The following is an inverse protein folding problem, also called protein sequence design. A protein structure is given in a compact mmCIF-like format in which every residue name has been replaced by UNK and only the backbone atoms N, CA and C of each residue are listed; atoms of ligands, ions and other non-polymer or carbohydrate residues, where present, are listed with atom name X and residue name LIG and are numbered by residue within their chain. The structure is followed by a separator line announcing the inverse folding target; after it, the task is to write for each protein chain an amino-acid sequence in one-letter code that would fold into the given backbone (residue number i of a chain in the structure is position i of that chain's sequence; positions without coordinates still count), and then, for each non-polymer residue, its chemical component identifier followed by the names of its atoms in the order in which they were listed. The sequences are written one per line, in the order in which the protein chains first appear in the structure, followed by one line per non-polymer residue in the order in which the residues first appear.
data_IF_729172096644
#
_entry.id   IF_729172096644
#
_cell.length_a   1.000
_cell.length_b   1.000
_cell.length_c   1.000
_cell.angle_alpha   90.00
_cell.angle_beta   90.00
_cell.angle_gamma   90.00
#
_symmetry.space_group_name_H-M   'P 1'
#
loop_
_entity.id
_entity.type
_entity.pdbx_description
1 polymer ?
#
# COMPACT_ATOMS: atom_id res chain seq x y z
N UNK A 1 10.94 12.68 15.65
CA UNK A 1 10.27 14.08 15.99
C UNK A 1 9.76 13.34 17.03
N UNK A 2 9.61 13.76 18.14
CA UNK A 2 8.76 13.32 19.42
C UNK A 2 7.38 13.71 19.01
N UNK A 3 6.69 14.97 18.63
CA UNK A 3 5.64 14.83 18.02
C UNK A 3 4.90 14.50 17.17
N UNK A 4 5.62 13.64 16.27
CA UNK A 4 5.23 12.71 15.24
C UNK A 4 4.89 11.32 15.67
N UNK A 5 5.68 10.84 17.00
CA UNK A 5 5.81 9.58 17.27
C UNK A 5 4.01 9.43 18.23
N UNK A 6 4.50 11.05 19.03
CA UNK A 6 3.33 11.07 19.86
C UNK A 6 1.67 10.65 18.58
N UNK A 7 1.72 11.51 17.70
CA UNK A 7 0.53 11.70 17.00
C UNK A 7 0.60 9.89 16.24
N UNK A 8 1.29 9.68 16.21
CA UNK A 8 1.27 7.81 15.88
C UNK A 8 0.41 6.67 17.03
N UNK A 9 0.53 7.36 18.34
CA UNK A 9 0.77 6.37 19.32
C UNK A 9 -1.08 6.73 19.14
N UNK A 10 -1.29 7.89 19.47
CA UNK A 10 -3.07 8.66 19.31
C UNK A 10 -3.59 8.29 18.22
N UNK A 11 -3.43 8.32 17.03
CA UNK A 11 -3.78 7.50 15.90
C UNK A 11 -4.22 6.33 16.26
N UNK A 12 -3.24 5.13 16.82
CA UNK A 12 -3.28 4.07 16.81
C UNK A 12 -4.69 3.51 17.89
N UNK A 13 -4.85 4.71 19.28
CA UNK A 13 -5.53 4.41 20.23
C UNK A 13 -7.17 4.61 19.61
N UNK A 14 -6.95 6.15 18.66
CA UNK A 14 -8.27 6.12 18.10
C UNK A 14 -9.42 5.15 17.49
N UNK A 15 -8.48 4.85 16.37
CA UNK A 15 -8.18 3.44 15.43
C UNK A 15 -9.20 2.24 16.08
N UNK A 16 -7.95 2.14 17.69
CA UNK A 16 -8.56 0.18 18.29
C UNK A 16 -10.05 1.15 19.27
N UNK A 17 -10.03 2.37 19.38
CA UNK A 17 -11.28 3.19 20.17
C UNK A 17 -12.66 2.60 19.18
N UNK A 18 -12.45 3.21 18.08
CA UNK A 18 -13.55 3.05 17.26
C UNK A 18 -13.58 1.67 16.57
N UNK A 19 -13.19 0.82 16.31
CA UNK A 19 -12.77 0.09 15.76
C UNK A 19 -13.70 -1.35 17.66
N UNK A 20 -13.58 -0.86 18.49
CA UNK A 20 -14.38 -1.27 19.72
C UNK A 20 -15.82 -0.86 19.48
N UNK A 21 -15.68 0.54 18.88
CA UNK A 21 -17.31 0.21 19.00
C UNK A 21 -18.24 -0.18 17.96
N UNK A 22 -17.78 0.16 16.76
CA UNK A 22 -18.37 -0.14 15.66
C UNK A 22 -18.73 -2.12 15.93
N UNK A 23 -17.59 -3.17 16.70
CA UNK A 23 -17.62 -4.15 17.38
C UNK A 23 -18.46 -4.41 18.24
N UNK A 24 -19.35 -3.27 18.83
CA UNK A 24 -20.13 -3.68 20.21
C UNK A 24 -21.54 -2.97 19.25
N UNK A 25 -21.38 -2.47 18.54
CA UNK A 25 -22.36 -1.93 17.87
C UNK A 25 -23.11 -3.28 16.56
N UNK A 26 -22.59 -3.51 15.72
CA UNK A 26 -22.97 -4.67 14.71
C UNK A 26 -22.20 -6.09 15.20
N UNK A 27 -21.38 -6.52 16.66
CA UNK A 27 -20.98 -7.69 16.62
C UNK A 27 -19.76 -8.19 15.92
N UNK A 28 -18.95 -8.55 16.50
CA UNK A 28 -17.42 -9.41 15.91
C UNK A 28 -17.49 -9.85 14.68
N UNK A 29 -18.58 -10.59 14.49
CA UNK A 29 -18.63 -11.77 13.45
C UNK A 29 -18.80 -11.29 12.50
N UNK A 30 -19.91 -9.95 12.54
CA UNK A 30 -20.42 -9.12 11.44
C UNK A 30 -19.23 -8.07 10.72
N UNK A 31 -18.70 -7.78 11.50
CA UNK A 31 -17.39 -6.60 11.94
C UNK A 31 -16.17 -7.42 10.84
N UNK A 32 -15.79 -8.54 11.14
CA UNK A 32 -14.86 -9.55 10.81
C UNK A 32 -15.33 -9.59 8.97
N UNK A 33 -16.92 -10.26 8.91
CA UNK A 33 -17.32 -10.24 7.86
C UNK A 33 -17.24 -9.29 6.91
N UNK A 34 -17.40 -8.04 7.22
CA UNK A 34 -17.09 -6.84 6.09
C UNK A 34 -15.86 -6.32 6.44
N UNK A 35 -15.12 -6.63 6.69
CA UNK A 35 -13.35 -6.31 6.80
C UNK A 35 -13.22 -7.32 5.65
N UNK A 36 -13.47 -8.47 5.26
CA UNK A 36 -13.09 -9.36 4.34
C UNK A 36 -14.00 -8.98 3.28
N UNK A 37 -15.20 -8.27 3.06
CA UNK A 37 -16.17 -7.78 1.83
C UNK A 37 -15.45 -6.92 0.92
N UNK A 38 -14.78 -5.47 2.02
CA UNK A 38 -14.08 -4.56 1.68
C UNK A 38 -12.66 -4.64 1.14
N UNK A 39 -11.85 -5.74 1.48
CA UNK A 39 -10.75 -6.49 0.81
C UNK A 39 -11.57 -6.95 -0.46
N UNK A 40 -11.85 -7.40 -0.73
CA UNK A 40 -12.79 -8.13 -1.77
C UNK A 40 -12.82 -7.44 -3.08
N UNK A 41 -13.76 -6.01 -2.26
CA UNK A 41 -14.37 -5.49 -3.16
C UNK A 41 -12.92 -4.47 -3.56
N UNK A 42 -11.78 -4.21 -3.50
CA UNK A 42 -10.11 -3.48 -3.49
C UNK A 42 -9.75 -4.12 -3.98
N UNK A 43 -9.41 -5.80 -4.10
CA UNK A 43 -9.14 -6.23 -5.23
C UNK A 43 -9.42 -5.99 -6.20
N UNK A 44 -11.46 -6.38 -6.49
CA UNK A 44 -11.97 -6.61 -7.50
C UNK A 44 -12.05 -5.37 -8.43
N UNK A 45 -11.92 -4.48 -7.73
CA UNK A 45 -11.52 -2.93 -8.22
C UNK A 45 -9.87 -2.27 -8.88
N UNK A 46 -9.89 -2.97 -8.41
CA UNK A 46 -7.67 -3.14 -9.23
C UNK A 46 -7.92 -3.94 -10.26
N UNK A 47 -8.47 -4.93 -10.32
CA UNK A 47 -8.48 -6.03 -11.14
C UNK A 47 -8.87 -5.54 -12.25
N UNK A 48 -10.29 -4.39 -12.20
CA UNK A 48 -10.98 -4.20 -13.14
C UNK A 48 -9.70 -2.60 -13.95
N UNK A 49 -9.39 -2.00 -13.22
CA UNK A 49 -8.26 -1.65 -13.59
C UNK A 49 -6.75 -2.01 -14.65
N UNK A 50 -6.55 -3.15 -13.71
CA UNK A 50 -5.75 -3.57 -14.99
C UNK A 50 -6.04 -4.12 -16.30
N UNK A 51 -7.61 -4.03 -16.38
CA UNK A 51 -8.19 -4.47 -17.99
C UNK A 51 -7.54 -3.54 -18.75
N UNK A 52 -7.77 -2.89 -18.68
CA UNK A 52 -7.31 -1.26 -18.79
C UNK A 52 -5.99 -0.90 -19.23
N UNK A 53 -5.14 -1.35 -18.28
CA UNK A 53 -3.72 -0.84 -18.02
C UNK A 53 -2.68 -1.58 -19.19
N UNK A 54 -2.01 -1.03 -19.71
CA UNK A 54 -0.78 -1.79 -20.33
C UNK A 54 0.58 -1.78 -20.05
N UNK A 55 1.28 -2.48 -20.49
CA UNK A 55 2.98 -2.70 -19.80
C UNK A 55 3.58 -1.25 -20.25
N UNK A 56 4.37 -0.75 -19.29
CA UNK A 56 4.91 0.98 -19.21
C UNK A 56 6.33 0.13 -18.35
N UNK A 57 7.17 1.10 -18.53
CA UNK A 57 8.43 2.09 -17.82
C UNK A 57 8.37 3.06 -17.14
N UNK A 58 9.07 3.59 -16.20
CA UNK A 58 9.46 4.76 -16.11
C UNK A 58 10.63 4.55 -15.06
N UNK A 59 11.39 6.15 -15.37
CA UNK A 59 12.10 6.32 -14.44
C UNK A 59 11.62 7.53 -13.90
N UNK A 60 12.62 7.73 -12.57
CA UNK A 60 12.00 8.92 -11.88
C UNK A 60 13.47 9.37 -10.85
N UNK A 61 14.57 10.79 -11.08
CA UNK A 61 15.30 11.04 -10.82
C UNK A 61 14.88 11.85 -9.12
N UNK A 62 15.57 11.09 -8.23
CA UNK A 62 15.46 12.09 -6.99
C UNK A 62 16.25 13.37 -6.97
N UNK A 63 16.26 14.17 -6.09
CA UNK A 63 17.13 15.31 -5.60
C UNK A 63 18.43 15.04 -5.56
N UNK A 64 18.88 13.83 -4.32
CA UNK A 64 20.19 13.21 -4.10
C UNK A 64 21.07 13.00 -5.40
N UNK A 65 20.74 12.33 -6.49
CA UNK A 65 21.29 11.74 -7.41
C UNK A 65 20.57 9.98 -7.44
N UNK A 66 19.99 9.90 -6.50
CA UNK A 66 19.43 8.17 -6.30
C UNK A 66 18.23 8.56 -7.42
N UNK A 67 17.82 7.01 -8.15
CA UNK A 67 16.98 7.00 -9.03
C UNK A 67 16.02 6.04 -8.57
N UNK A 68 14.16 5.92 -9.21
CA UNK A 68 13.77 4.98 -8.99
C UNK A 68 13.27 4.59 -10.13
N UNK A 69 13.47 2.96 -11.02
CA UNK A 69 13.45 2.23 -11.77
C UNK A 69 12.20 1.65 -11.61
N UNK A 70 11.09 2.11 -12.81
CA UNK A 70 10.10 1.07 -12.39
C UNK A 70 9.54 0.37 -13.94
N UNK A 71 9.32 -0.99 -13.84
CA UNK A 71 8.85 -1.89 -15.02
C UNK A 71 7.40 -2.26 -14.91
N UNK A 72 6.34 -2.11 -15.03
CA UNK A 72 4.93 -2.64 -14.53
C UNK A 72 4.76 -3.44 -16.15
N UNK A 73 4.54 -4.97 -15.85
CA UNK A 73 3.60 -6.12 -17.06
C UNK A 73 2.66 -6.31 -16.13
N UNK A 74 1.67 -6.05 -17.31
CA UNK A 74 -0.02 -6.44 -17.22
C UNK A 74 -0.40 -7.91 -17.65
N UNK A 75 -0.72 -8.86 -16.78
CA UNK A 75 -1.39 -10.24 -17.25
C UNK A 75 -2.55 -10.20 -17.12
N UNK A 76 -3.42 -9.69 -18.71
CA UNK A 76 -4.90 -9.53 -18.80
C UNK A 76 -5.61 -10.79 -18.70
N UNK A 77 -5.08 -11.82 -18.88
CA UNK A 77 -5.60 -13.12 -18.73
C UNK A 77 -5.66 -13.92 -17.13
N UNK A 78 -5.03 -13.66 -16.36
CA UNK A 78 -4.59 -13.74 -15.12
C UNK A 78 -5.20 -12.58 -14.46
N UNK A 79 -5.82 -11.29 -15.09
CA UNK A 79 -6.20 -9.85 -13.87
C UNK A 79 -5.12 -9.74 -13.00
N UNK A 80 -3.76 -9.16 -13.49
CA UNK A 80 -2.47 -9.49 -12.31
C UNK A 80 -1.40 -8.66 -12.91
N UNK A 81 -0.94 -8.31 -12.13
CA UNK A 81 0.68 -7.70 -12.45
C UNK A 81 1.79 -7.45 -12.23
N UNK A 82 3.04 -7.62 -12.40
CA UNK A 82 4.41 -7.60 -11.69
C UNK A 82 4.92 -6.16 -11.85
N UNK A 83 5.00 -5.74 -10.46
CA UNK A 83 6.28 -4.23 -10.82
C UNK A 83 7.22 -4.48 -10.18
N UNK A 84 8.27 -4.02 -11.13
CA UNK A 84 10.16 -4.36 -10.84
C UNK A 84 10.61 -2.97 -10.57
N UNK A 85 11.02 -3.07 -9.74
CA UNK A 85 11.41 -2.12 -9.13
C UNK A 85 13.43 -1.99 -9.59
N UNK A 86 13.51 -3.59 -10.57
CA UNK A 86 15.27 -3.38 -11.43
C UNK A 86 16.36 -2.24 -11.86
N UNK A 87 16.93 -2.24 -11.34
CA UNK A 87 17.25 -0.53 -12.02
C UNK A 87 17.38 0.42 -10.63
N UNK A 88 16.79 0.21 -10.21
CA UNK A 88 16.23 1.18 -8.79
C UNK A 88 18.06 1.66 -7.96
N UNK A 89 18.33 2.55 -7.97
CA UNK A 89 19.29 2.65 -6.97
C UNK A 89 19.69 2.06 -5.77
N UNK A 90 20.73 1.86 -5.16
CA UNK A 90 20.90 0.74 -4.18
C UNK A 90 20.46 2.13 -2.81
N UNK A 91 20.63 0.92 -1.32
CA UNK A 91 20.27 1.99 -0.16
C UNK A 91 20.95 2.90 -0.26
N UNK A 92 20.17 4.32 0.09
CA UNK A 92 21.27 5.37 0.30
C UNK A 92 21.66 5.55 1.64
N UNK A 93 23.13 6.15 2.36
CA UNK A 93 23.01 5.96 3.59
C UNK A 93 22.54 7.19 4.18
N UNK A 94 21.55 8.06 3.80
CA UNK A 94 20.82 9.35 3.94
C UNK A 94 19.36 8.67 4.44
N UNK A 95 18.47 9.38 4.67
CA UNK A 95 17.57 8.95 5.42
C UNK A 95 15.81 8.81 4.51
N UNK A 96 16.27 8.28 3.04
CA UNK A 96 15.41 8.44 2.18
C UNK A 96 15.50 7.29 1.63
N UNK A 97 14.95 6.19 2.01
CA UNK A 97 15.14 4.66 2.13
C UNK A 97 13.49 4.21 2.29
N UNK A 98 13.06 2.90 1.61
CA UNK A 98 11.72 2.56 1.70
C UNK A 98 12.03 0.82 2.19
N UNK A 99 11.21 1.51 3.63
CA UNK A 99 11.43 0.35 4.14
C UNK A 99 10.82 -0.95 3.93
N UNK A 100 10.61 -2.44 4.33
CA UNK A 100 10.09 -3.14 3.93
C UNK A 100 8.26 -2.88 4.21
N UNK A 101 8.27 -2.91 5.39
CA UNK A 101 7.12 -2.51 6.43
C UNK A 101 6.12 -1.07 5.56
N UNK A 102 6.94 -0.35 4.37
CA UNK A 102 6.08 0.43 3.21
C UNK A 102 5.52 -0.06 2.53
N UNK A 103 6.31 -0.74 1.93
CA UNK A 103 6.33 -1.25 0.65
C UNK A 103 5.18 -2.57 0.51
N UNK A 104 4.48 -2.81 1.29
CA UNK A 104 3.59 -4.19 1.41
C UNK A 104 2.43 -3.60 1.59
#
# INVERSE_FOLDING_TARGET
NMADLAAQIAANETGATELRKITTQFGHGTVQAYMGHVQDNAEESVRRVLDVLHDCSFSYPLDGGAKIEVAISVDKAARSATIDFTGTSDQSPLNYNAPMAICR
#
